data_IF_619709206397
#
_entry.id   IF_619709206397
#
_cell.length_a   1.000
_cell.length_b   1.000
_cell.length_c   1.000
_cell.angle_alpha   90.00
_cell.angle_beta   90.00
_cell.angle_gamma   90.00
#
_symmetry.space_group_name_H-M   'P 1'
#
loop_
_entity.id
_entity.type
_entity.pdbx_description
1 polymer ?
#
# COMPACT_ATOMS: atom_id res chain seq x y z
N UNK A 1 49.28 15.26 -40.95
CA UNK A 1 47.61 14.83 -40.37
C UNK A 1 47.28 14.74 -38.86
N UNK A 2 47.68 13.05 -38.69
CA UNK A 2 47.46 11.98 -37.39
C UNK A 2 48.18 13.53 -36.37
N UNK A 3 48.82 13.85 -36.00
CA UNK A 3 49.55 14.92 -34.86
C UNK A 3 49.12 15.77 -34.96
N UNK A 4 47.96 16.58 -35.73
CA UNK A 4 47.29 17.76 -35.56
C UNK A 4 45.85 17.40 -34.64
N UNK A 5 45.71 16.32 -35.30
CA UNK A 5 44.06 15.60 -34.32
C UNK A 5 44.45 15.06 -33.13
N UNK A 6 45.60 14.49 -32.55
CA UNK A 6 45.57 14.13 -31.59
C UNK A 6 46.09 15.19 -30.50
N UNK A 7 47.14 16.06 -30.85
CA UNK A 7 47.03 17.58 -29.94
C UNK A 7 45.26 18.00 -29.85
N UNK A 8 44.60 18.30 -31.09
CA UNK A 8 43.64 18.86 -30.71
C UNK A 8 42.47 18.38 -29.60
N UNK A 9 42.37 16.94 -29.54
CA UNK A 9 41.88 15.89 -28.17
C UNK A 9 42.49 16.12 -27.21
N UNK A 10 43.91 16.19 -27.08
CA UNK A 10 44.43 16.45 -25.85
C UNK A 10 43.80 17.75 -25.44
N UNK A 11 43.86 18.66 -26.14
CA UNK A 11 43.76 20.28 -25.64
C UNK A 11 42.02 19.78 -25.22
N UNK A 12 41.21 19.75 -26.38
CA UNK A 12 39.29 19.57 -26.21
C UNK A 12 39.21 19.15 -24.26
N UNK A 13 40.17 17.67 -23.98
CA UNK A 13 40.05 17.26 -22.96
C UNK A 13 40.26 17.47 -22.14
N UNK A 14 41.19 18.46 -21.71
CA UNK A 14 42.00 19.30 -20.89
C UNK A 14 41.19 20.70 -20.68
N UNK A 15 39.91 21.22 -21.67
CA UNK A 15 39.53 22.30 -21.13
C UNK A 15 37.61 21.45 -20.64
N UNK A 16 37.65 20.78 -21.44
CA UNK A 16 36.49 19.72 -20.98
C UNK A 16 36.95 19.35 -19.10
N UNK A 17 38.00 19.13 -18.69
CA UNK A 17 38.24 18.18 -17.21
C UNK A 17 38.15 19.60 -16.63
N UNK A 18 38.82 20.85 -16.98
CA UNK A 18 39.14 22.17 -16.35
C UNK A 18 37.48 22.56 -16.32
N UNK A 19 36.80 22.87 -17.04
CA UNK A 19 35.68 23.46 -17.14
C UNK A 19 34.53 22.72 -16.22
N UNK A 20 34.73 21.40 -16.44
CA UNK A 20 33.16 20.13 -15.75
C UNK A 20 33.88 19.87 -14.61
N UNK A 21 34.94 19.43 -14.56
CA UNK A 21 35.74 18.71 -13.55
C UNK A 21 35.36 19.66 -11.98
N UNK A 22 35.41 20.69 -12.17
CA UNK A 22 35.06 21.41 -10.41
C UNK A 22 33.35 21.15 -10.53
N UNK A 23 32.44 20.92 -11.01
CA UNK A 23 31.10 20.83 -10.99
C UNK A 23 30.92 19.19 -10.25
N UNK A 24 31.57 18.27 -11.56
CA UNK A 24 31.33 17.26 -10.93
C UNK A 24 31.72 16.82 -9.70
N UNK A 25 33.36 17.37 -9.72
CA UNK A 25 33.37 17.26 -8.17
C UNK A 25 32.77 17.72 -6.70
N UNK A 26 31.72 19.06 -7.15
CA UNK A 26 31.44 19.43 -6.22
C UNK A 26 29.87 18.48 -5.84
N UNK A 27 29.22 17.78 -6.90
CA UNK A 27 28.74 16.93 -6.74
C UNK A 27 28.94 15.86 -6.66
N UNK A 28 29.49 15.07 -6.86
CA UNK A 28 30.47 13.60 -5.60
C UNK A 28 30.63 13.97 -4.23
N UNK A 29 30.97 15.60 -3.91
CA UNK A 29 31.55 15.81 -2.22
C UNK A 29 29.96 15.86 -2.27
N UNK A 30 29.39 16.66 -2.42
CA UNK A 30 27.58 16.54 -1.65
C UNK A 30 27.16 15.46 -1.68
N UNK A 31 27.23 14.55 -2.73
CA UNK A 31 27.01 13.30 -2.83
C UNK A 31 27.49 12.47 -1.10
N UNK A 32 28.59 12.39 -1.12
CA UNK A 32 29.19 11.94 -0.63
C UNK A 32 28.74 12.55 0.91
N UNK A 33 28.81 13.82 1.11
CA UNK A 33 28.29 14.58 2.20
C UNK A 33 27.18 13.73 2.60
N UNK A 34 26.17 14.02 1.90
CA UNK A 34 24.72 13.25 1.99
C UNK A 34 24.70 11.76 2.37
N UNK A 35 25.59 11.00 2.17
CA UNK A 35 25.29 9.81 2.46
C UNK A 35 26.39 9.54 3.76
N UNK A 36 27.01 10.47 4.72
CA UNK A 36 27.98 10.42 5.69
C UNK A 36 27.56 11.24 6.63
N UNK A 37 26.14 12.06 6.20
CA UNK A 37 25.34 12.59 7.24
C UNK A 37 24.04 11.56 7.21
N UNK A 38 23.90 10.75 6.43
CA UNK A 38 22.50 9.55 6.69
C UNK A 38 22.77 8.66 7.67
N UNK A 39 21.86 8.99 8.90
CA UNK A 39 21.94 7.91 10.05
C UNK A 39 22.51 6.46 9.66
N UNK A 40 22.97 5.77 10.47
CA UNK A 40 23.45 4.74 10.35
C UNK A 40 21.77 3.97 10.63
N UNK A 41 21.42 2.63 9.17
CA UNK A 41 20.49 1.95 9.40
C UNK A 41 19.92 1.75 10.47
N UNK A 42 18.41 1.76 11.24
CA UNK A 42 17.95 1.04 12.87
C UNK A 42 18.39 -0.18 12.63
N UNK A 43 18.94 -0.36 14.50
CA UNK A 43 19.52 -1.72 14.55
C UNK A 43 18.65 -2.54 14.34
N UNK A 44 18.54 -3.94 13.78
CA UNK A 44 17.76 -5.05 13.33
C UNK A 44 16.75 -5.26 14.81
N UNK A 45 15.46 -4.88 14.78
CA UNK A 45 14.65 -5.69 15.65
C UNK A 45 14.00 -6.01 15.26
N UNK A 46 14.08 -7.74 15.65
CA UNK A 46 12.84 -8.65 15.43
C UNK A 46 11.80 -8.32 15.92
N UNK A 47 11.62 -7.95 16.87
CA UNK A 47 9.88 -7.79 17.56
C UNK A 47 9.41 -6.27 17.13
N UNK A 48 10.21 -5.49 16.34
CA UNK A 48 9.28 -4.51 15.87
C UNK A 48 7.80 -4.12 15.08
N UNK A 49 8.07 -5.52 14.09
CA UNK A 49 6.83 -5.24 13.15
C UNK A 49 5.77 -6.27 13.72
N UNK A 50 6.36 -7.04 14.99
CA UNK A 50 4.80 -7.32 15.91
C UNK A 50 4.84 -6.89 16.61
N UNK A 51 5.20 -5.40 17.47
CA UNK A 51 4.53 -4.88 18.24
C UNK A 51 4.00 -3.45 17.30
N UNK A 52 4.36 -3.15 15.70
CA UNK A 52 3.93 -2.10 15.07
C UNK A 52 2.29 -3.16 15.04
N UNK A 53 2.20 -4.27 14.28
CA UNK A 53 0.94 -4.87 14.00
C UNK A 53 -0.06 -4.60 15.57
N UNK A 54 0.61 -5.15 16.33
CA UNK A 54 -0.34 -5.23 17.75
C UNK A 54 -1.51 -3.79 17.93
N UNK A 55 -0.28 -2.51 17.66
CA UNK A 55 -1.02 -1.58 17.72
C UNK A 55 -1.26 -1.11 16.87
N UNK A 56 -1.46 -1.26 15.91
CA UNK A 56 -2.22 -1.15 13.93
C UNK A 56 -3.94 -1.78 14.62
N UNK A 57 -3.76 -3.04 15.30
CA UNK A 57 -5.08 -3.97 15.61
C UNK A 57 -5.51 -2.86 16.55
N UNK A 58 -5.09 -2.56 17.88
CA UNK A 58 -5.72 -1.77 18.85
C UNK A 58 -6.26 -0.67 18.33
N UNK A 59 -5.76 0.36 17.42
CA UNK A 59 -5.78 1.37 16.29
C UNK A 59 -7.34 1.11 15.78
N UNK A 60 -6.83 0.24 14.81
CA UNK A 60 -8.64 -0.28 14.06
C UNK A 60 -9.61 -0.61 14.93
N UNK A 61 -9.20 -1.41 15.79
CA UNK A 61 -9.94 -1.82 16.99
C UNK A 61 -11.33 -0.28 17.40
N UNK A 62 -10.67 0.57 17.80
CA UNK A 62 -10.53 2.00 18.40
C UNK A 62 -11.36 3.23 17.00
N UNK A 63 -11.41 2.45 16.08
CA UNK A 63 -12.12 3.36 14.90
C UNK A 63 -13.35 2.69 14.10
N UNK A 64 -12.73 1.57 13.60
CA UNK A 64 -14.02 0.86 13.06
C UNK A 64 -15.38 0.11 14.36
N UNK A 65 -16.30 0.16 13.74
CA UNK A 65 -17.60 -0.53 14.58
C UNK A 65 -17.00 -2.02 15.01
N UNK A 66 -17.58 -1.84 16.59
CA UNK A 66 -17.26 -3.42 17.27
C UNK A 66 -17.35 -4.61 15.79
N UNK A 67 -18.96 -4.50 15.08
CA UNK A 67 -18.66 -6.08 13.73
C UNK A 67 -17.69 -5.91 12.72
N UNK A 68 -16.80 -4.84 12.46
CA UNK A 68 -15.81 -4.45 11.47
C UNK A 68 -14.54 -5.30 12.29
N UNK A 69 -14.49 -4.65 13.49
CA UNK A 69 -13.21 -4.80 14.70
C UNK A 69 -13.56 -6.30 14.46
N UNK A 70 -14.15 -7.01 14.88
CA UNK A 70 -14.38 -8.57 15.26
C UNK A 70 -14.46 -9.62 13.84
N UNK A 71 -14.80 -8.73 13.11
CA UNK A 71 -14.63 -9.44 11.06
C UNK A 71 -13.38 -9.73 10.56
N UNK A 72 -12.77 -8.43 11.17
CA UNK A 72 -11.08 -8.49 11.10
C UNK A 72 -10.55 -9.64 11.69
N UNK A 73 -10.48 -9.65 12.95
CA UNK A 73 -10.40 -10.64 13.21
C UNK A 73 -10.26 -12.10 13.37
N UNK A 74 -11.69 -12.63 12.83
CA UNK A 74 -11.67 -13.70 12.51
C UNK A 74 -11.48 -14.09 11.20
N UNK A 75 -11.68 -12.92 10.07
CA UNK A 75 -11.66 -13.54 8.99
C UNK A 75 -10.59 -12.85 8.04
N UNK A 76 -9.98 -12.20 8.76
CA UNK A 76 -8.45 -11.27 8.67
C UNK A 76 -8.96 -10.56 7.57
N UNK A 77 -9.97 -9.80 7.02
CA UNK A 77 -10.21 -9.08 6.04
C UNK A 77 -11.81 -8.18 6.60
N UNK A 78 -12.27 -7.01 6.62
CA UNK A 78 -13.42 -6.33 6.56
C UNK A 78 -14.27 -6.62 5.70
N UNK A 79 -15.26 -6.40 5.45
CA UNK A 79 -16.81 -6.33 4.60
C UNK A 79 -17.26 -4.86 4.89
N UNK A 80 -17.42 -3.65 3.81
CA UNK A 80 -17.92 -2.23 3.73
C UNK A 80 -18.75 -2.95 2.72
N UNK A 81 -20.17 -2.26 3.22
CA UNK A 81 -21.24 -1.95 2.08
C UNK A 81 -20.79 -0.60 0.96
N UNK A 82 -21.14 -0.43 -0.20
CA UNK A 82 -20.98 0.49 -0.86
C UNK A 82 -22.09 1.32 -1.31
N UNK A 83 -21.87 2.87 -1.28
CA UNK A 83 -22.84 3.92 -1.71
C UNK A 83 -23.91 4.06 -0.29
N UNK A 84 -23.78 3.84 0.68
CA UNK A 84 -24.30 3.91 2.02
C UNK A 84 -24.69 2.87 2.33
N UNK A 85 -25.04 1.78 1.54
CA UNK A 85 -25.53 0.37 1.76
C UNK A 85 -26.70 0.17 0.81
N UNK A 86 -27.32 1.27 0.03
CA UNK A 86 -28.45 1.13 -0.38
C UNK A 86 -28.07 0.35 -2.23
N UNK A 87 -26.91 0.38 -2.62
CA UNK A 87 -26.47 -0.15 -3.97
C UNK A 87 -26.21 -1.34 -4.29
N UNK A 88 -26.75 -1.92 -3.38
CA UNK A 88 -26.12 -3.85 -3.83
C UNK A 88 -24.91 -4.39 -4.09
N UNK A 89 -24.17 -3.69 -4.16
CA UNK A 89 -22.71 -3.89 -3.62
C UNK A 89 -21.86 -3.57 -2.70
N UNK A 90 -20.63 -4.30 -2.33
CA UNK A 90 -19.58 -4.08 -0.98
C UNK A 90 -18.09 -4.47 -1.76
N UNK A 91 -17.70 -4.10 -0.36
CA UNK A 91 -15.57 -3.79 -1.07
C UNK A 91 -15.48 -4.82 -0.03
N UNK A 92 -14.41 -5.36 -0.34
CA UNK A 92 -13.89 -6.39 0.59
C UNK A 92 -12.11 -5.77 0.71
N UNK A 93 -11.86 -5.67 2.19
CA UNK A 93 -10.34 -4.84 2.79
C UNK A 93 -9.49 -5.89 3.19
N UNK A 94 -8.48 -6.30 2.00
CA UNK A 94 -7.65 -6.99 2.25
C UNK A 94 -6.50 -6.56 2.97
N UNK A 95 -5.54 -7.05 3.58
CA UNK A 95 -4.29 -6.06 3.92
C UNK A 95 -2.99 -6.46 2.66
N UNK A 96 -2.53 -5.40 1.95
CA UNK A 96 -1.89 -5.39 1.12
C UNK A 96 -2.22 -6.02 -0.43
N UNK A 97 -3.71 -5.99 -0.26
CA UNK A 97 -4.20 -6.55 -1.81
C UNK A 97 -5.08 -5.53 -2.18
N UNK A 98 -5.57 -5.67 -3.20
CA UNK A 98 -6.82 -4.88 -3.85
C UNK A 98 -7.85 -4.59 -2.81
N UNK A 99 -8.75 -3.59 -3.21
CA UNK A 99 -10.01 -4.01 -2.77
C UNK A 99 -11.00 -3.98 -3.55
N UNK A 100 -11.68 -5.51 -3.35
CA UNK A 100 -12.14 -5.92 -4.33
C UNK A 100 -13.84 -5.65 -4.09
N UNK A 101 -14.32 -5.04 -5.26
CA UNK A 101 -15.72 -4.93 -4.92
C UNK A 101 -16.74 -6.34 -5.75
N UNK A 102 -17.44 -6.40 -5.31
CA UNK A 102 -18.64 -7.63 -5.19
C UNK A 102 -19.90 -6.95 -5.58
N UNK A 103 -20.88 -7.94 -6.14
CA UNK A 103 -22.49 -7.75 -5.52
C UNK A 103 -22.49 -8.04 -4.73
N UNK A 104 -23.63 -7.48 -3.50
CA UNK A 104 -23.94 -8.20 -1.94
C UNK A 104 -25.01 -9.21 -2.21
N UNK A 105 -25.71 -9.18 -3.65
CA UNK A 105 -26.98 -10.68 -3.74
C UNK A 105 -26.00 -11.28 -4.43
N UNK A 106 -25.25 -12.03 -5.47
CA UNK A 106 -24.89 -12.79 -6.15
C UNK A 106 -24.04 -13.48 -5.91
N UNK A 107 -23.24 -12.41 -5.13
CA UNK A 107 -21.67 -12.84 -4.38
C UNK A 107 -20.62 -12.45 -5.76
N UNK A 108 -21.33 -11.73 -7.02
CA UNK A 108 -20.15 -11.81 -8.51
C UNK A 108 -19.18 -10.78 -8.08
N UNK A 109 -18.27 -11.27 -8.24
CA UNK A 109 -16.79 -9.82 -8.26
C UNK A 109 -17.04 -9.05 -9.49
N UNK A 110 -17.50 -7.55 -9.25
CA UNK A 110 -17.19 -6.52 -10.08
C UNK A 110 -15.59 -6.05 -10.51
N UNK A 111 -15.35 -5.45 -9.51
CA UNK A 111 -13.67 -5.10 -10.04
C UNK A 111 -12.43 -5.06 -9.30
N UNK A 112 -11.50 -5.04 -9.14
CA UNK A 112 -10.32 -5.11 -8.21
C UNK A 112 -9.43 -3.43 -8.63
N UNK A 113 -9.45 -2.68 -7.15
CA UNK A 113 -9.18 -1.75 -7.41
C UNK A 113 -7.48 -1.92 -6.65
N UNK A 114 -6.64 -1.23 -6.79
CA UNK A 114 -5.36 -0.91 -6.61
C UNK A 114 -5.17 0.36 -6.15
N UNK A 115 -5.06 0.31 -4.50
CA UNK A 115 -4.81 1.74 -4.29
C UNK A 115 -3.26 1.11 -3.29
N UNK A 116 -2.65 2.35 -3.31
CA UNK A 116 -1.21 1.89 -2.11
C UNK A 116 -1.19 3.22 -0.97
N UNK A 117 -0.78 2.76 0.22
CA UNK A 117 -1.02 3.31 1.44
C UNK A 117 0.34 3.24 1.39
N UNK A 118 1.58 4.10 1.66
CA UNK A 118 3.11 3.96 1.91
C UNK A 118 2.82 4.26 3.01
N UNK A 119 3.75 3.76 3.65
CA UNK A 119 4.67 3.91 5.38
C UNK A 119 5.52 5.47 5.16
N UNK A 120 5.14 6.27 5.54
CA UNK A 120 5.87 7.51 5.18
C UNK A 120 6.39 7.58 6.82
N UNK A 121 6.64 7.02 7.59
CA UNK A 121 6.88 7.51 9.19
C UNK A 121 8.78 6.58 8.96
N UNK A 122 8.67 5.91 7.91
CA UNK A 122 9.68 4.98 7.95
C UNK A 122 10.47 5.97 6.52
N UNK A 123 12.08 5.84 6.66
CA UNK A 123 13.26 6.69 5.93
C UNK A 123 13.51 5.55 4.49
N UNK A 124 12.82 4.05 4.52
CA UNK A 124 12.61 3.41 3.44
C UNK A 124 11.38 3.19 2.51
N UNK A 125 11.85 3.65 1.14
CA UNK A 125 10.20 3.54 -0.12
C UNK A 125 9.81 2.49 0.16
N UNK A 126 10.34 1.35 0.59
CA UNK A 126 9.68 0.02 0.33
C UNK A 126 8.65 -0.68 1.73
N UNK A 127 9.19 0.47 2.57
CA UNK A 127 8.23 -0.39 4.30
C UNK A 127 7.05 -0.25 3.96
N UNK A 128 6.06 -1.25 4.24
CA UNK A 128 4.51 -1.79 4.30
C UNK A 128 4.16 -1.02 5.12
N UNK A 129 3.06 -0.41 5.46
CA UNK A 129 2.24 -0.58 6.93
C UNK A 129 1.91 -1.80 7.36
N UNK A 130 1.92 -1.94 8.87
CA UNK A 130 1.26 -2.74 9.18
C UNK A 130 -0.01 -3.29 8.22
N UNK A 131 -0.29 -4.90 8.69
CA UNK A 131 -1.72 -5.56 8.18
C UNK A 131 -2.81 -4.47 8.59
N UNK A 132 -2.96 -3.87 9.89
CA UNK A 132 -4.48 -3.75 10.27
C UNK A 132 -4.46 -2.26 10.06
N UNK A 133 -3.19 -1.68 9.87
CA UNK A 133 -3.16 -0.55 9.44
C UNK A 133 -3.40 0.18 8.21
N UNK A 134 -3.18 -0.63 7.00
CA UNK A 134 -3.78 -0.35 5.22
C UNK A 134 -4.85 -1.09 5.35
N UNK A 135 -5.40 -2.08 6.17
CA UNK A 135 -6.97 -1.95 6.34
C UNK A 135 -7.75 -0.81 6.56
N UNK A 136 -7.15 -0.08 7.81
CA UNK A 136 -7.76 0.81 7.97
C UNK A 136 -7.75 1.75 7.20
N UNK A 137 -6.53 2.52 6.72
CA UNK A 137 -6.20 2.99 5.85
C UNK A 137 -7.47 3.22 3.87
N UNK A 138 -7.88 2.01 3.92
CA UNK A 138 -8.62 1.55 2.90
C UNK A 138 -9.92 1.94 3.40
N UNK A 139 -9.99 1.37 4.72
CA UNK A 139 -11.54 1.83 4.91
C UNK A 139 -11.77 3.27 5.59
N UNK A 140 -11.05 4.07 6.39
CA UNK A 140 -10.88 5.44 6.53
C UNK A 140 -11.40 6.16 4.76
N UNK A 141 -10.50 5.69 3.77
CA UNK A 141 -10.83 6.51 2.74
C UNK A 141 -12.03 6.59 2.03
N UNK A 142 -12.28 5.02 2.02
CA UNK A 142 -13.72 4.71 1.22
C UNK A 142 -14.70 5.18 2.19
N UNK A 143 -14.66 5.48 3.41
CA UNK A 143 -15.89 6.49 4.37
C UNK A 143 -15.78 7.48 4.40
N UNK A 144 -14.32 8.09 3.79
CA UNK A 144 -14.72 9.41 3.40
C UNK A 144 -14.63 10.17 2.28
N UNK A 145 -14.82 9.32 1.03
CA UNK A 145 -14.66 9.73 -0.22
C UNK A 145 -14.92 8.34 -0.97
N UNK A 146 -15.43 7.55 -0.94
CA UNK A 146 -15.90 6.24 -1.60
C UNK A 146 -15.60 6.60 -3.30
N UNK A 147 -16.54 7.71 -3.86
CA UNK A 147 -16.41 8.26 -5.66
C UNK A 147 -15.03 8.52 -5.40
N UNK A 148 -14.19 8.96 -4.88
CA UNK A 148 -12.97 10.14 -5.29
C UNK A 148 -11.31 8.85 -5.02
N UNK A 149 -12.12 8.09 -3.84
CA UNK A 149 -10.54 6.54 -4.11
C UNK A 149 -11.04 5.86 -5.22
N UNK A 150 -12.41 5.67 -5.45
CA UNK A 150 -12.32 4.68 -7.04
C UNK A 150 -11.83 4.85 -7.86
N UNK A 151 -12.22 6.51 -8.32
CA UNK A 151 -11.72 7.37 -9.54
C UNK A 151 -10.39 7.27 -9.44
N UNK A 152 -9.50 7.43 -8.68
CA UNK A 152 -8.00 7.60 -8.98
C UNK A 152 -7.15 6.27 -8.43
N UNK A 153 -7.83 5.64 -8.08
CA UNK A 153 -7.44 4.44 -7.96
C UNK A 153 -7.30 3.13 -9.58
N UNK A 154 -6.08 2.31 -9.16
CA UNK A 154 -5.98 1.40 -10.56
C UNK A 154 -7.03 0.30 -10.89
N UNK A 155 -7.93 0.76 -11.26
CA UNK A 155 -8.74 -0.57 -11.93
C UNK A 155 -8.44 -1.74 -12.50
N UNK A 156 -8.87 -2.71 -12.57
CA UNK A 156 -8.53 -4.30 -12.44
C UNK A 156 -9.71 -4.83 -13.04
N UNK A 157 -9.88 -5.72 -13.61
CA UNK A 157 -11.13 -7.04 -13.72
C UNK A 157 -10.97 -8.07 -12.67
N UNK A 158 -11.76 -8.76 -12.40
CA UNK A 158 -11.65 -9.79 -10.92
C UNK A 158 -10.59 -10.50 -11.68
N UNK A 159 -9.85 -11.19 -10.54
CA UNK A 159 -8.51 -12.47 -11.24
C UNK A 159 -7.48 -11.41 -11.69
N UNK A 160 -7.21 -10.44 -11.67
CA UNK A 160 -5.91 -9.91 -12.30
C UNK A 160 -4.97 -9.81 -11.04
N UNK A 161 -5.31 -9.54 -9.89
CA UNK A 161 -4.62 -10.06 -8.73
C UNK A 161 -4.64 -10.93 -7.99
N UNK A 162 -6.29 -10.84 -7.95
CA UNK A 162 -6.74 -12.47 -6.35
C UNK A 162 -7.12 -13.31 -7.19
N UNK A 163 -7.20 -14.40 -6.64
CA UNK A 163 -7.59 -15.53 -6.98
C UNK A 163 -9.44 -15.66 -6.72
N UNK A 164 -9.84 -15.39 -8.41
CA UNK A 164 -11.61 -15.30 -7.74
C UNK A 164 -12.21 -16.60 -6.44
N UNK A 165 -11.51 -18.04 -6.83
CA UNK A 165 -11.75 -18.75 -5.83
C UNK A 165 -11.68 -18.37 -4.66
N UNK A 166 -10.34 -17.79 -4.28
CA UNK A 166 -10.51 -17.58 -3.26
C UNK A 166 -11.58 -16.50 -2.64
N UNK A 167 -11.54 -15.30 -3.09
CA UNK A 167 -12.62 -14.46 -3.08
C UNK A 167 -13.95 -15.19 -2.49
N UNK A 168 -14.06 -15.93 -3.59
CA UNK A 168 -15.36 -16.62 -3.41
C UNK A 168 -15.55 -17.04 -2.09
N UNK A 169 -14.33 -17.49 -1.81
CA UNK A 169 -14.54 -18.69 -0.11
C UNK A 169 -14.51 -17.43 1.05
N UNK A 170 -13.48 -16.69 0.65
CA UNK A 170 -13.90 -15.59 1.61
C UNK A 170 -15.53 -14.65 2.05
N UNK A 171 -16.14 -14.62 0.92
CA UNK A 171 -18.03 -14.28 0.63
C UNK A 171 -18.55 -15.27 1.35
N UNK A 172 -18.21 -16.48 1.12
CA UNK A 172 -18.68 -17.64 2.03
C UNK A 172 -18.81 -17.43 3.33
N UNK A 173 -17.38 -17.84 3.69
CA UNK A 173 -17.29 -17.06 4.97
C UNK A 173 -17.47 -16.13 5.87
N UNK A 174 -17.84 -14.93 5.01
CA UNK A 174 -18.70 -14.06 5.25
C UNK A 174 -19.73 -14.26 5.80
N UNK A 175 -20.77 -14.80 5.22
CA UNK A 175 -21.90 -14.63 5.06
C UNK A 175 -22.58 -16.10 5.97
N UNK A 176 -21.60 -16.68 6.69
CA UNK A 176 -21.47 -18.01 7.78
C UNK A 176 -21.50 -17.12 8.84
N UNK A 177 -20.28 -16.23 9.04
CA UNK A 177 -20.10 -15.59 10.26
C UNK A 177 -21.36 -14.72 10.68
N UNK A 178 -21.86 -14.00 9.55
CA UNK A 178 -22.89 -12.85 9.98
C UNK A 178 -23.94 -13.96 9.80
N UNK A 179 -24.56 -15.03 9.57
CA UNK A 179 -25.44 -16.02 9.88
C UNK A 179 -25.52 -16.18 11.59
N UNK A 180 -24.29 -16.54 11.87
CA UNK A 180 -23.81 -17.51 13.15
C UNK A 180 -23.95 -15.83 14.14
N UNK A 181 -23.95 -14.79 13.90
CA UNK A 181 -24.11 -13.60 14.87
C UNK A 181 -25.78 -13.05 15.05
N UNK A 182 -26.66 -13.63 13.99
CA UNK A 182 -28.00 -13.38 13.70
C UNK A 182 -28.40 -14.22 14.68
N UNK A 183 -28.37 -15.53 15.04
CA UNK A 183 -28.63 -16.63 15.44
C UNK A 183 -28.06 -16.32 17.54
N UNK A 184 -26.72 -15.43 17.41
CA UNK A 184 -26.46 -15.58 18.83
C UNK A 184 -27.40 -14.35 19.70
N UNK A 185 -27.84 -13.32 18.93
CA UNK A 185 -28.97 -12.29 19.53
C UNK A 185 -29.71 -12.66 19.09
N UNK A 186 -30.93 -13.82 18.47
CA UNK A 186 -32.38 -14.45 19.06
C UNK A 186 -32.46 -15.30 19.66
#
# INVERSE_FOLDING_TARGET
MTLVLATSLIVLGALAVAGFGPAVAEQWRGRRARRAAEPPPPAYDPGRERRAEVRARELLGSVVSAEESEMYTELGFIAVAGGNGEQGYGYLLYPHRPIVAYDTVSGELLNEYCVGFPDRSEPSPNQRLPDADDVLAKWMSLRAGERELISVANMHVPGRQLDPGQVGRDLIRLREWRARRVDAVG
#
